data_IF_846310663997
#
_entry.id   IF_846310663997
#
_cell.length_a   1.000
_cell.length_b   1.000
_cell.length_c   1.000
_cell.angle_alpha   90.00
_cell.angle_beta   90.00
_cell.angle_gamma   90.00
#
_symmetry.space_group_name_H-M   'P 1'
#
loop_
_entity.id
_entity.type
_entity.pdbx_description
1 polymer ?
#
# COMPACT_ATOMS: atom_id res chain seq x y z
N UNK A 1 -8.49 12.75 -3.47
CA UNK A 1 -8.51 11.73 -3.51
C UNK A 1 -7.17 11.26 -3.89
N UNK A 2 -6.26 10.09 -3.32
CA UNK A 2 -5.08 9.73 -3.29
C UNK A 2 -4.66 8.81 -4.31
N UNK A 3 -3.80 8.90 -5.27
CA UNK A 3 -3.20 7.44 -5.81
C UNK A 3 -2.22 6.88 -5.67
N UNK A 4 -2.45 5.38 -5.91
CA UNK A 4 -1.42 4.24 -5.03
C UNK A 4 -0.74 3.73 -6.19
N UNK A 5 -0.12 4.54 -6.90
CA UNK A 5 0.70 2.98 -7.87
C UNK A 5 1.90 2.26 -7.34
N UNK A 6 1.94 1.08 -7.84
CA UNK A 6 2.68 0.19 -7.77
C UNK A 6 4.23 0.83 -8.60
N UNK A 7 5.64 0.01 -8.49
CA UNK A 7 6.74 0.70 -9.37
C UNK A 7 6.32 0.61 -10.94
N UNK A 8 5.40 -0.53 -11.30
CA UNK A 8 5.49 -0.69 -12.56
C UNK A 8 4.35 0.08 -13.28
N UNK A 9 3.15 0.84 -12.53
CA UNK A 9 2.28 1.56 -12.58
C UNK A 9 2.91 2.84 -12.64
N UNK A 10 4.21 2.96 -11.53
CA UNK A 10 4.45 4.65 -11.72
C UNK A 10 5.29 4.52 -12.71
N UNK A 11 6.45 3.64 -12.94
CA UNK A 11 7.43 3.54 -14.44
C UNK A 11 6.75 3.82 -15.42
N UNK A 12 5.63 3.26 -16.23
CA UNK A 12 4.65 3.76 -17.03
C UNK A 12 4.14 5.07 -16.93
N UNK A 13 3.82 5.68 -15.77
CA UNK A 13 3.33 6.82 -15.64
C UNK A 13 4.34 8.01 -15.62
N UNK A 14 5.30 7.96 -15.35
CA UNK A 14 6.81 8.56 -15.52
C UNK A 14 7.45 8.14 -17.01
N UNK A 15 7.28 7.17 -17.48
CA UNK A 15 8.40 7.27 -18.31
C UNK A 15 9.92 6.48 -18.42
N UNK A 16 9.83 5.96 -16.96
CA UNK A 16 11.38 5.47 -16.38
C UNK A 16 11.22 4.53 -15.74
N UNK A 17 11.99 3.71 -15.34
CA UNK A 17 12.14 2.86 -14.57
C UNK A 17 12.42 3.39 -12.84
N UNK A 18 12.02 2.76 -11.72
CA UNK A 18 12.25 3.49 -10.79
C UNK A 18 12.63 2.13 -9.91
N UNK A 19 14.09 2.00 -9.76
CA UNK A 19 14.95 1.26 -9.69
C UNK A 19 15.42 0.63 -8.24
N UNK A 20 14.98 1.65 -7.32
CA UNK A 20 15.81 2.12 -6.09
C UNK A 20 14.88 2.36 -4.79
N UNK A 21 15.34 2.48 -3.84
CA UNK A 21 14.45 3.07 -2.31
C UNK A 21 15.07 4.68 -2.53
N UNK A 22 16.24 5.13 -2.77
CA UNK A 22 16.54 6.32 -3.13
C UNK A 22 15.53 7.72 -4.42
N UNK A 23 15.21 6.48 -5.00
CA UNK A 23 14.25 7.00 -6.17
C UNK A 23 12.72 7.32 -5.76
N UNK A 24 12.09 6.54 -4.98
CA UNK A 24 10.75 7.05 -4.40
C UNK A 24 10.27 8.17 -4.12
N UNK A 25 11.09 9.05 -3.53
CA UNK A 25 10.55 10.23 -3.15
C UNK A 25 10.38 11.12 -4.66
N UNK A 26 11.33 10.97 -5.16
CA UNK A 26 11.66 11.63 -6.44
C UNK A 26 10.55 11.60 -7.17
N UNK A 27 10.37 10.19 -7.39
CA UNK A 27 9.20 9.53 -7.98
C UNK A 27 7.67 10.01 -7.72
N UNK A 28 7.33 10.06 -6.11
CA UNK A 28 6.69 10.13 -5.89
C UNK A 28 6.05 11.99 -6.16
N UNK A 29 7.38 13.39 -6.05
CA UNK A 29 7.06 14.39 -6.48
C UNK A 29 6.78 13.99 -8.01
N UNK A 30 7.43 13.38 -9.28
CA UNK A 30 7.45 13.85 -10.41
C UNK A 30 5.70 13.20 -10.68
N UNK A 31 5.15 12.43 -9.99
CA UNK A 31 3.54 12.04 -9.93
C UNK A 31 2.77 12.97 -9.56
N UNK A 32 2.74 13.51 -8.63
CA UNK A 32 2.33 14.52 -7.65
C UNK A 32 2.29 15.89 -9.04
N UNK A 33 3.17 16.30 -10.10
CA UNK A 33 3.42 17.12 -10.69
C UNK A 33 2.62 17.05 -11.77
N UNK A 34 1.80 15.28 -11.95
CA UNK A 34 0.66 15.31 -12.98
C UNK A 34 -0.62 15.38 -12.38
N UNK A 35 -0.67 16.46 -11.14
CA UNK A 35 -2.06 16.76 -11.35
C UNK A 35 -2.69 16.01 -9.92
N UNK A 36 -2.17 14.62 -9.37
CA UNK A 36 -2.77 14.25 -8.38
C UNK A 36 -2.26 14.83 -7.12
N UNK A 37 -3.97 15.26 -5.88
CA UNK A 37 -3.61 15.59 -4.87
C UNK A 37 -2.99 14.99 -3.70
N UNK A 38 -2.33 13.94 -3.94
CA UNK A 38 -1.62 12.81 -3.02
C UNK A 38 -1.28 11.71 -4.13
N UNK A 39 -0.01 10.76 -3.69
CA UNK A 39 0.12 10.01 -4.16
C UNK A 39 0.81 9.72 -2.91
N UNK A 40 1.21 7.94 -3.15
CA UNK A 40 0.96 6.83 -2.70
C UNK A 40 2.09 5.76 -3.18
N UNK A 41 3.61 6.23 -3.14
CA UNK A 41 4.34 5.14 -4.51
C UNK A 41 4.74 4.00 -3.37
N UNK A 42 4.19 2.90 -4.07
CA UNK A 42 4.64 1.43 -3.38
C UNK A 42 5.32 0.98 -3.64
N UNK A 43 6.64 0.37 -2.94
CA UNK A 43 7.73 -0.07 -3.11
C UNK A 43 8.19 -1.28 -3.21
N UNK A 44 7.08 -2.00 -2.80
CA UNK A 44 7.07 -3.60 -2.57
C UNK A 44 7.56 -4.23 -3.60
N UNK A 45 7.84 -4.25 -4.71
CA UNK A 45 8.93 -4.98 -5.89
C UNK A 45 10.19 -4.55 -5.60
N UNK A 46 10.71 -3.74 -4.86
CA UNK A 46 12.49 -3.33 -4.87
C UNK A 46 12.44 -4.66 -4.13
N UNK A 47 14.20 -5.08 -4.14
CA UNK A 47 14.65 -6.08 -3.48
C UNK A 47 14.97 -5.48 -2.07
N UNK A 48 14.94 -6.09 -1.23
CA UNK A 48 15.56 -6.08 0.10
C UNK A 48 14.63 -6.75 1.02
N UNK A 49 15.38 -6.45 2.11
CA UNK A 49 13.91 -7.51 3.82
C UNK A 49 13.14 -6.25 3.98
N UNK A 50 13.31 -5.41 3.38
CA UNK A 50 12.25 -3.99 3.94
C UNK A 50 11.14 -3.55 2.81
N UNK A 51 9.92 -3.66 3.16
CA UNK A 51 9.54 -2.57 2.08
C UNK A 51 9.35 -1.00 2.44
N UNK A 52 9.09 0.21 1.35
CA UNK A 52 9.58 0.94 1.25
C UNK A 52 8.10 1.83 0.80
N UNK A 53 7.20 2.14 1.21
CA UNK A 53 6.22 3.39 0.65
C UNK A 53 6.38 4.30 0.93
N UNK A 54 5.66 5.51 0.21
CA UNK A 54 6.10 7.23 0.02
C UNK A 54 5.07 7.41 -0.34
N UNK A 55 4.21 8.43 0.41
CA UNK A 55 3.32 9.27 0.35
C UNK A 55 3.66 10.44 0.13
N UNK A 56 3.64 11.33 -0.75
CA UNK A 56 3.59 12.68 -0.85
C UNK A 56 1.79 13.09 -0.90
N UNK A 57 2.00 14.61 -0.53
CA UNK A 57 0.75 15.55 -0.87
C UNK A 57 1.21 17.12 -1.99
N UNK A 58 0.55 17.28 -2.05
CA UNK A 58 0.21 18.95 -2.90
C UNK A 58 0.18 19.75 -1.66
N UNK A 59 1.09 20.68 -2.29
CA UNK A 59 0.59 22.03 -0.73
C UNK A 59 2.46 22.22 0.07
N UNK A 60 3.30 21.00 -0.43
CA UNK A 60 4.92 21.25 0.11
C UNK A 60 4.63 20.40 1.60
N UNK A 61 4.24 19.85 1.87
CA UNK A 61 4.62 18.78 3.09
C UNK A 61 5.73 17.79 2.62
N UNK A 62 6.78 17.62 3.54
CA UNK A 62 7.30 16.73 3.62
C UNK A 62 6.88 15.24 3.52
N UNK A 63 7.53 14.51 3.11
CA UNK A 63 7.01 12.58 2.64
C UNK A 63 7.12 11.98 3.80
N UNK A 64 5.91 11.41 3.71
CA UNK A 64 5.92 10.57 4.61
C UNK A 64 6.24 8.99 4.32
N UNK A 65 7.38 8.38 4.74
CA UNK A 65 7.68 7.21 4.32
C UNK A 65 7.02 6.24 5.51
N UNK A 66 6.93 4.71 4.83
CA UNK A 66 5.95 4.22 5.45
C UNK A 66 7.15 2.67 5.20
N UNK A 67 7.58 2.40 6.43
CA UNK A 67 8.72 0.74 6.16
C UNK A 67 8.15 -0.34 6.92
N UNK A 68 8.12 -1.37 6.76
CA UNK A 68 8.12 -2.70 7.13
C UNK A 68 9.02 -4.06 6.73
N UNK A 69 9.16 -4.86 7.85
CA UNK A 69 9.58 -5.93 7.44
C UNK A 69 9.10 -6.78 5.95
N UNK A 70 10.06 -7.72 5.26
CA UNK A 70 9.04 -8.05 3.92
C UNK A 70 8.58 -9.53 4.49
N UNK A 71 7.11 -9.88 4.19
CA UNK A 71 6.65 -10.80 4.91
C UNK A 71 7.07 -12.15 4.12
N UNK A 72 7.83 -12.65 4.00
CA UNK A 72 7.68 -14.23 3.23
C UNK A 72 6.45 -14.95 3.18
N UNK A 73 5.92 -14.87 1.58
CA UNK A 73 4.39 -15.25 1.34
C UNK A 73 3.93 -15.21 0.24
N UNK A 74 3.59 -16.42 -0.50
CA UNK A 74 3.05 -16.94 -1.38
C UNK A 74 1.65 -16.79 -2.36
N UNK A 75 1.56 -15.82 -0.97
CA UNK A 75 -0.20 -15.59 -0.83
C UNK A 75 -0.06 -13.59 -0.69
N UNK A 76 0.32 -13.32 -2.60
CA UNK A 76 -0.18 -11.97 -2.35
C UNK A 76 -0.65 -11.53 -2.94
N UNK A 77 -1.65 -11.62 -3.65
CA UNK A 77 -2.70 -11.27 -5.12
C UNK A 77 -3.83 -10.66 -4.18
N UNK A 78 -3.76 -9.49 -5.09
CA UNK A 78 -4.75 -8.71 -4.28
C UNK A 78 -4.26 -7.45 -3.24
N UNK A 79 -2.86 -7.12 -2.97
CA UNK A 79 -2.62 -6.45 -1.74
C UNK A 79 -2.65 -5.00 -2.07
N UNK A 80 -2.68 -4.79 -3.31
CA UNK A 80 -2.97 -3.17 -4.14
C UNK A 80 -4.41 -2.66 -4.13
N UNK A 81 -5.31 -4.04 -4.46
CA UNK A 81 -6.81 -3.25 -4.01
C UNK A 81 -7.31 -3.41 -2.32
N UNK A 82 -6.78 -4.54 -1.86
CA UNK A 82 -7.08 -4.02 -0.59
C UNK A 82 -6.52 -2.99 0.16
N UNK A 83 -5.14 -2.95 -0.45
CA UNK A 83 -4.42 -1.40 0.34
C UNK A 83 -5.00 -0.22 -0.02
N UNK A 84 -5.57 -0.06 -1.63
CA UNK A 84 -6.62 1.10 -1.72
C UNK A 84 -7.92 1.17 -1.24
N UNK A 85 -8.16 -0.35 -1.02
CA UNK A 85 -10.07 -0.21 -0.36
C UNK A 85 -10.08 0.16 1.08
N UNK A 86 -8.64 0.18 2.11
CA UNK A 86 -8.43 0.15 3.28
C UNK A 86 -8.19 1.16 3.47
N UNK A 87 -6.96 1.92 2.66
CA UNK A 87 -7.02 3.69 2.55
C UNK A 87 -8.43 4.16 1.98
N UNK A 88 -9.05 3.99 1.67
CA UNK A 88 -10.94 4.46 1.40
C UNK A 88 -11.44 4.16 2.28
N UNK A 89 -11.62 3.51 3.08
CA UNK A 89 -12.45 2.95 4.21
C UNK A 89 -12.16 3.93 5.39
N UNK A 90 -10.49 3.87 5.71
CA UNK A 90 -10.19 4.91 6.75
C UNK A 90 -10.58 6.16 6.07
N UNK A 91 -10.33 6.67 5.57
CA UNK A 91 -11.03 7.98 4.72
C UNK A 91 -12.31 8.36 5.37
N UNK A 92 -13.19 7.76 5.26
CA UNK A 92 -14.32 7.41 4.95
C UNK A 92 -14.88 7.80 6.67
N UNK A 93 -13.98 7.04 7.60
CA UNK A 93 -14.22 7.33 8.60
C UNK A 93 -13.35 8.68 9.37
N UNK A 94 -13.31 9.17 8.23
CA UNK A 94 -12.81 10.49 9.25
C UNK A 94 -11.16 10.59 9.36
N UNK A 95 -10.35 9.81 9.33
CA UNK A 95 -9.33 9.91 9.54
C UNK A 95 -8.07 10.91 8.45
N UNK A 96 -7.29 11.56 8.97
CA UNK A 96 -6.57 12.17 8.14
C UNK A 96 -5.48 11.53 7.29
N UNK A 97 -5.25 11.53 6.31
CA UNK A 97 -4.82 10.77 5.12
C UNK A 97 -3.40 9.75 5.34
N UNK A 98 -2.59 10.15 5.75
CA UNK A 98 -1.29 9.92 6.21
C UNK A 98 -1.61 8.54 7.67
N UNK A 99 -2.41 8.97 8.23
CA UNK A 99 -3.25 7.84 8.85
C UNK A 99 -4.49 6.29 8.70
N UNK A 100 -4.91 7.03 7.40
CA UNK A 100 -5.00 6.05 6.77
C UNK A 100 -4.48 5.07 6.16
N UNK A 101 -3.61 5.44 5.47
CA UNK A 101 -2.42 4.69 4.71
C UNK A 101 -1.50 3.89 5.79
N UNK A 102 -1.47 4.76 6.69
CA UNK A 102 -0.55 3.65 8.30
C UNK A 102 -1.36 2.66 8.36
N UNK A 103 -2.62 2.98 8.92
CA UNK A 103 -4.02 1.80 9.35
C UNK A 103 -4.03 0.62 8.13
N UNK A 104 -4.62 1.44 6.86
CA UNK A 104 -4.65 0.11 5.88
C UNK A 104 -3.04 -0.76 5.59
N UNK A 105 -1.96 -0.27 5.98
CA UNK A 105 -0.72 -0.69 5.41
C UNK A 105 -0.84 -2.07 6.89
N UNK A 106 -1.18 -1.56 7.50
CA UNK A 106 -1.15 -2.37 9.10
C UNK A 106 -2.05 -3.43 8.66
N UNK A 107 -3.21 -3.55 7.98
CA UNK A 107 -4.39 -3.92 7.49
C UNK A 107 -3.78 -5.01 6.60
N UNK A 108 -3.27 -4.53 5.73
CA UNK A 108 -2.53 -5.69 4.78
C UNK A 108 -1.65 -6.38 5.04
N UNK A 109 -0.56 -5.99 5.86
CA UNK A 109 0.66 -6.55 6.48
C UNK A 109 0.32 -8.03 7.54
N UNK A 110 -1.05 -7.55 8.41
CA UNK A 110 -2.11 -8.90 8.74
C UNK A 110 -2.57 -9.51 7.81
N UNK A 111 -3.31 -8.97 6.87
CA UNK A 111 -3.95 -10.32 6.45
C UNK A 111 -2.95 -11.28 5.18
N UNK A 112 -1.47 -10.51 5.20
CA UNK A 112 -0.45 -11.10 4.50
C UNK A 112 0.21 -12.51 5.35
N UNK A 113 0.48 -11.73 6.62
CA UNK A 113 0.54 -12.28 7.49
C UNK A 113 -0.50 -14.02 8.47
N UNK A 114 -1.18 -14.00 8.09
CA UNK A 114 -2.72 -14.89 8.50
C UNK A 114 -3.07 -15.43 7.22
N UNK A 115 -2.99 -14.96 6.06
CA UNK A 115 -2.64 -15.54 5.08
C UNK A 115 -1.37 -16.40 4.59
N UNK A 116 -0.47 -16.61 4.93
CA UNK A 116 1.04 -16.90 4.66
C UNK A 116 1.29 -18.66 4.56
N UNK A 117 0.50 -19.16 5.61
CA UNK A 117 0.28 -21.03 5.63
C UNK A 117 -1.09 -21.15 5.27
N UNK A 118 -1.88 -20.78 4.15
CA UNK A 118 -2.40 -21.13 3.70
C UNK A 118 -2.55 -21.60 2.31
N UNK A 119 -3.09 -22.66 1.65
CA UNK A 119 -2.37 -23.06 0.86
C UNK A 119 -3.96 -23.18 -0.06
N UNK A 120 -3.94 -22.46 -1.32
CA UNK A 120 -5.22 -22.75 -2.07
C UNK A 120 -4.29 -22.87 -3.58
N UNK A 121 -5.33 -23.82 -4.03
CA UNK A 121 -4.57 -24.35 -5.03
C UNK A 121 -3.08 -24.61 -5.24
N UNK A 122 -2.71 -24.74 -6.39
CA UNK A 122 -0.80 -24.96 -7.23
C UNK A 122 -0.29 -23.83 -6.99
N UNK A 123 -1.09 -22.24 -7.37
CA UNK A 123 -0.69 -20.92 -7.57
C UNK A 123 -0.49 -20.29 -6.75
N UNK A 124 -0.06 -18.70 -6.94
CA UNK A 124 -0.33 -17.93 -5.59
C UNK A 124 -1.63 -17.67 -5.40
N UNK A 125 -1.67 -17.61 -4.22
CA UNK A 125 -2.76 -17.49 -3.29
C UNK A 125 -3.44 -16.40 -3.59
N UNK A 126 -4.32 -15.72 -2.52
CA UNK A 126 -5.15 -14.67 -1.85
C UNK A 126 -4.26 -13.89 -0.63
N UNK A 127 -4.74 -13.06 -0.34
CA UNK A 127 -4.35 -12.72 0.83
C UNK A 127 -5.78 -12.83 2.16
N UNK A 128 -5.34 -13.02 3.73
CA UNK A 128 -6.60 -13.37 4.49
C UNK A 128 -7.39 -11.35 4.43
N UNK A 129 -8.07 -11.59 3.65
CA UNK A 129 -9.16 -10.12 3.87
C UNK A 129 -10.36 -10.47 5.15
N UNK A 130 -10.22 -11.67 5.89
CA UNK A 130 -11.35 -11.98 6.93
C UNK A 130 -10.41 -11.96 7.97
N UNK A 131 -9.25 -11.76 8.18
CA UNK A 131 -8.51 -12.11 9.24
C UNK A 131 -8.65 -11.14 10.40
N UNK A 132 -9.48 -10.50 10.80
CA UNK A 132 -9.70 -9.46 12.37
C UNK A 132 -11.18 -8.90 11.68
N UNK A 133 -12.20 -9.62 11.71
CA UNK A 133 -13.79 -9.10 11.61
C UNK A 133 -14.15 -8.47 12.85
N UNK A 134 -14.56 -7.16 12.79
CA UNK A 134 -15.10 -6.83 13.62
C UNK A 134 -16.11 -6.52 13.76
N UNK A 135 -17.17 -6.37 15.15
CA UNK A 135 -18.99 -7.22 15.10
C UNK A 135 -19.26 -5.47 14.73
N UNK A 136 -20.18 -5.23 13.49
CA UNK A 136 -20.87 -4.29 13.09
C UNK A 136 -22.10 -4.34 13.85
N UNK A 137 -22.57 -5.20 14.63
CA UNK A 137 -23.60 -5.01 15.26
C UNK A 137 -23.88 -6.78 16.07
N UNK A 138 -23.46 -5.64 17.40
CA UNK A 138 -23.71 -6.87 18.58
C UNK A 138 -25.25 -7.34 19.04
N UNK A 139 -25.87 -8.36 18.66
CA UNK A 139 -27.33 -9.08 19.32
C UNK A 139 -27.04 -8.95 20.75
N UNK A 140 -27.54 -8.58 21.44
CA UNK A 140 -27.49 -8.99 22.68
C UNK A 140 -28.98 -9.60 23.29
#
# INVERSE_FOLDING_TARGET
LVVTPNLDEAALLLGRDITGVAELDAAADELLALGAPAVLVKGGHLPGERVVDVLAQAGGGAHRRFESPRIASRNVHGTGCTLSSAIAAHLALGNALPLAVEQARGYVLAAIAAGAKVQVGHGHGPLNHGHAPVPTRILS
#
